data_IF_602210630055
#
_entry.id   IF_602210630055
#
_cell.length_a   1.000
_cell.length_b   1.000
_cell.length_c   1.000
_cell.angle_alpha   90.00
_cell.angle_beta   90.00
_cell.angle_gamma   90.00
#
_symmetry.space_group_name_H-M   'P 1'
#
loop_
_entity.id
_entity.type
_entity.pdbx_description
1 polymer ?
#
# COMPACT_ATOMS: atom_id res chain seq x y z
N UNK A 1 3.60 -21.02 27.96
CA UNK A 1 3.05 -19.80 27.80
C UNK A 1 3.10 -19.40 26.70
N UNK A 2 2.03 -19.65 25.64
CA UNK A 2 1.91 -19.18 24.09
C UNK A 2 1.59 -17.66 24.76
N UNK A 3 2.11 -16.50 23.67
CA UNK A 3 2.19 -15.23 23.59
C UNK A 3 0.90 -15.50 23.55
N UNK A 4 -0.17 -14.38 24.06
CA UNK A 4 -1.34 -14.06 23.53
C UNK A 4 -0.85 -12.88 22.11
N UNK A 5 -1.05 -12.99 20.91
CA UNK A 5 -0.70 -11.88 19.68
C UNK A 5 -1.85 -10.81 19.52
N UNK A 6 -2.42 -11.13 19.85
CA UNK A 6 -3.53 -10.19 19.89
C UNK A 6 -4.22 -9.90 21.20
N UNK A 7 -4.80 -8.33 21.30
CA UNK A 7 -5.13 -7.92 22.55
C UNK A 7 -6.75 -7.13 21.78
N UNK A 8 -7.45 -7.36 22.74
CA UNK A 8 -8.73 -6.43 22.75
C UNK A 8 -9.37 -5.88 23.95
N UNK A 9 -9.41 -4.56 24.23
CA UNK A 9 -9.59 -4.22 25.80
C UNK A 9 -8.44 -4.42 26.93
N UNK A 10 -7.57 -4.73 26.66
CA UNK A 10 -6.34 -5.59 27.18
C UNK A 10 -6.34 -7.10 27.53
N UNK A 11 -7.05 -7.40 27.24
CA UNK A 11 -7.55 -9.30 27.07
C UNK A 11 -7.25 -9.61 26.03
N UNK A 12 -6.09 -11.14 26.12
CA UNK A 12 -6.11 -12.22 25.17
C UNK A 12 -7.61 -12.32 24.13
N UNK A 13 -7.35 -12.37 22.44
CA UNK A 13 -8.90 -12.45 21.83
C UNK A 13 -8.57 -14.14 21.33
N UNK A 14 -9.72 -14.51 21.95
CA UNK A 14 -9.50 -16.50 21.74
C UNK A 14 -9.88 -16.56 20.12
N UNK A 15 -9.47 -17.58 19.91
CA UNK A 15 -9.28 -17.63 17.84
C UNK A 15 -11.37 -18.19 17.96
N UNK A 16 -11.96 -18.82 18.78
CA UNK A 16 -13.22 -18.82 19.13
C UNK A 16 -13.78 -17.57 18.77
N UNK A 17 -13.35 -16.59 18.72
CA UNK A 17 -14.65 -15.51 18.58
C UNK A 17 -14.22 -15.33 17.20
N UNK A 18 -13.11 -15.85 16.43
CA UNK A 18 -13.33 -15.61 14.48
C UNK A 18 -14.87 -16.25 13.88
N UNK A 19 -15.66 -17.19 14.56
CA UNK A 19 -16.42 -17.41 14.01
C UNK A 19 -17.80 -16.21 13.61
N UNK A 20 -17.53 -15.26 14.07
CA UNK A 20 -18.12 -13.70 13.78
C UNK A 20 -17.41 -12.98 12.67
N UNK A 21 -16.58 -13.73 12.32
CA UNK A 21 -15.90 -12.87 10.91
C UNK A 21 -16.29 -14.02 9.75
N UNK A 22 -15.72 -13.06 8.45
CA UNK A 22 -15.45 -14.28 6.86
C UNK A 22 -14.57 -15.07 7.19
N UNK A 23 -14.81 -15.81 6.10
CA UNK A 23 -13.52 -16.60 5.72
C UNK A 23 -12.30 -15.71 5.49
N UNK A 24 -12.07 -14.78 4.47
CA UNK A 24 -10.83 -14.08 4.32
C UNK A 24 -10.19 -13.19 5.85
N UNK A 25 -11.46 -13.04 6.45
CA UNK A 25 -10.83 -12.36 7.69
C UNK A 25 -10.31 -13.56 8.73
N UNK A 26 -10.84 -14.54 9.08
CA UNK A 26 -10.30 -15.64 9.93
C UNK A 26 -9.01 -15.89 9.27
N UNK A 27 -8.49 -16.08 8.10
CA UNK A 27 -7.20 -16.23 7.98
C UNK A 27 -6.43 -14.97 8.29
N UNK A 28 -7.10 -14.26 8.11
CA UNK A 28 -5.91 -12.51 8.53
C UNK A 28 -5.66 -12.94 9.98
N UNK A 29 -6.81 -12.95 10.50
CA UNK A 29 -6.98 -13.10 12.54
C UNK A 29 -5.75 -14.24 12.53
N UNK A 30 -6.07 -15.33 11.98
CA UNK A 30 -5.27 -16.97 12.21
C UNK A 30 -3.59 -16.15 12.02
N UNK A 31 -3.27 -16.05 11.18
CA UNK A 31 -1.85 -15.00 10.37
C UNK A 31 -1.52 -14.42 11.82
N UNK A 32 -2.05 -13.03 11.83
CA UNK A 32 -1.56 -12.67 13.14
C UNK A 32 -2.07 -12.92 13.86
N UNK A 33 -2.24 -13.58 14.28
CA UNK A 33 -1.95 -14.54 15.58
C UNK A 33 -0.94 -15.59 15.81
N UNK A 34 -0.56 -16.10 14.76
CA UNK A 34 0.63 -16.76 14.62
C UNK A 34 1.67 -16.15 14.51
N UNK A 35 1.64 -15.09 14.19
CA UNK A 35 2.55 -13.81 14.18
C UNK A 35 3.59 -13.29 15.50
N UNK A 36 4.80 -13.39 15.54
CA UNK A 36 5.56 -12.87 16.74
C UNK A 36 4.70 -11.40 17.17
N UNK A 37 3.92 -10.78 16.43
CA UNK A 37 3.57 -8.66 16.74
C UNK A 37 2.51 -9.09 17.69
N UNK A 38 2.69 -8.20 18.83
CA UNK A 38 1.70 -8.07 19.60
C UNK A 38 0.52 -7.12 19.12
N UNK A 39 -0.41 -7.25 18.30
CA UNK A 39 -1.48 -6.34 17.93
C UNK A 39 -2.59 -5.99 19.12
N UNK A 40 -2.73 -4.74 19.24
CA UNK A 40 -3.57 -3.98 20.57
C UNK A 40 -4.68 -3.45 20.03
N UNK A 41 -5.90 -3.52 20.34
CA UNK A 41 -7.16 -3.14 19.80
C UNK A 41 -8.03 -2.28 21.35
N UNK A 42 -8.39 -1.05 21.39
CA UNK A 42 -9.02 -0.83 22.25
C UNK A 42 -10.54 -1.23 22.47
N UNK A 43 -11.07 -2.23 21.09
CA UNK A 43 -12.49 -2.43 21.39
C UNK A 43 -12.41 -3.36 20.17
N UNK A 44 -13.55 -4.36 20.08
CA UNK A 44 -13.85 -5.44 19.27
C UNK A 44 -14.35 -4.31 18.31
N UNK A 45 -14.91 -3.52 17.68
CA UNK A 45 -14.85 -2.65 16.66
C UNK A 45 -13.48 -2.28 15.57
N UNK A 46 -12.59 -1.78 17.13
CA UNK A 46 -11.47 -1.22 15.98
C UNK A 46 -10.68 -2.25 15.52
N UNK A 47 -10.86 -3.63 16.30
CA UNK A 47 -9.81 -4.76 15.58
C UNK A 47 -10.74 -5.28 14.43
N UNK A 48 -12.16 -5.45 14.25
CA UNK A 48 -12.78 -5.57 12.91
C UNK A 48 -12.77 -4.80 11.56
N UNK A 49 -12.25 -3.30 12.64
CA UNK A 49 -11.92 -1.89 11.17
C UNK A 49 -10.58 -2.33 10.91
N UNK A 50 -9.44 -2.98 11.70
CA UNK A 50 -8.06 -2.97 10.79
C UNK A 50 -8.16 -4.39 9.76
N UNK A 51 -9.29 -5.70 10.59
CA UNK A 51 -9.25 -6.84 9.74
C UNK A 51 -10.07 -6.26 8.37
N UNK A 52 -11.29 -5.54 8.48
CA UNK A 52 -11.87 -4.93 7.11
C UNK A 52 -10.67 -4.26 6.22
N UNK A 53 -9.99 -3.36 7.09
CA UNK A 53 -8.84 -3.01 6.01
C UNK A 53 -8.23 -3.46 5.51
N UNK A 54 -7.16 -4.31 6.24
CA UNK A 54 -6.31 -5.53 5.43
C UNK A 54 -7.16 -5.94 4.81
N UNK A 55 -8.15 -6.39 4.61
CA UNK A 55 -8.83 -7.18 3.68
C UNK A 55 -9.36 -6.62 2.44
N UNK A 56 -9.75 -4.90 2.18
CA UNK A 56 -9.99 -4.18 1.77
C UNK A 56 -8.53 -3.78 0.43
N UNK A 57 -7.35 -3.81 1.13
CA UNK A 57 -5.97 -3.44 0.89
C UNK A 57 -5.68 -4.74 -0.44
N UNK A 58 -6.54 -6.09 0.10
CA UNK A 58 -5.60 -7.14 -0.66
C UNK A 58 -6.96 -6.87 -1.72
N UNK A 59 -7.81 -6.94 -1.38
CA UNK A 59 -8.81 -6.45 -2.76
C UNK A 59 -8.49 -5.73 -3.67
N UNK A 60 -8.34 -4.52 -2.98
CA UNK A 60 -7.94 -3.36 -4.06
C UNK A 60 -6.77 -3.72 -4.90
N UNK A 61 -5.68 -4.56 -4.58
CA UNK A 61 -4.37 -4.92 -5.28
C UNK A 61 -4.83 -6.48 -6.21
N UNK A 62 -5.61 -6.91 -5.97
CA UNK A 62 -6.55 -8.22 -6.69
C UNK A 62 -6.87 -7.23 -8.14
N UNK A 63 -7.90 -5.96 -7.68
CA UNK A 63 -8.78 -5.48 -8.87
C UNK A 63 -7.73 -4.41 -9.47
N UNK A 64 -6.61 -3.94 -9.06
CA UNK A 64 -5.67 -3.55 -9.49
C UNK A 64 -4.62 -4.32 -10.32
N UNK A 65 -4.75 -5.81 -10.28
CA UNK A 65 -4.48 -6.71 -11.16
C UNK A 65 -5.36 -6.86 -12.13
N UNK A 66 -6.25 -6.63 -11.85
CA UNK A 66 -7.15 -7.30 -12.98
C UNK A 66 -7.76 -5.97 -14.09
N UNK A 67 -7.03 -4.49 -13.58
CA UNK A 67 -7.80 -3.38 -14.01
C UNK A 67 -6.92 -2.99 -15.24
N UNK A 68 -5.70 -3.70 -15.87
CA UNK A 68 -4.80 -3.10 -16.93
C UNK A 68 -3.72 -2.31 -16.80
N UNK A 69 -3.92 -1.56 -15.41
CA UNK A 69 -3.38 -0.38 -15.56
C UNK A 69 -1.75 -1.06 -15.91
N UNK A 70 -1.21 0.08 -16.51
CA UNK A 70 0.49 -0.69 -16.77
C UNK A 70 1.41 -0.18 -15.82
N UNK A 71 2.37 -1.12 -15.96
CA UNK A 71 3.67 -0.59 -14.87
C UNK A 71 4.54 0.51 -16.16
N UNK A 72 4.92 1.80 -15.62
CA UNK A 72 5.93 2.45 -16.65
C UNK A 72 6.70 3.51 -15.63
N UNK A 73 7.75 4.08 -15.97
CA UNK A 73 8.54 5.33 -15.18
C UNK A 73 8.03 6.63 -15.27
N UNK A 74 8.27 7.52 -14.69
CA UNK A 74 7.53 8.39 -14.06
C UNK A 74 7.65 9.49 -15.44
N UNK A 75 8.63 9.74 -16.79
CA UNK A 75 8.48 10.38 -17.91
C UNK A 75 7.67 9.99 -18.41
N UNK A 76 7.28 8.51 -18.80
CA UNK A 76 6.03 7.65 -19.53
C UNK A 76 4.66 7.95 -18.95
N UNK A 77 4.30 8.30 -17.59
CA UNK A 77 3.37 8.44 -16.74
C UNK A 77 1.77 9.00 -17.70
N UNK A 78 0.99 8.12 -17.33
CA UNK A 78 -0.37 8.60 -17.67
C UNK A 78 -1.74 8.61 -17.07
N UNK A 79 -2.18 9.07 -17.06
CA UNK A 79 -4.02 9.09 -16.55
C UNK A 79 -4.61 9.69 -17.66
N UNK A 80 -5.91 9.34 -16.93
CA UNK A 80 -7.40 9.70 -17.24
C UNK A 80 -7.44 11.08 -17.37
N UNK A 81 -7.26 12.50 -18.13
CA UNK A 81 -7.62 13.50 -18.31
C UNK A 81 -8.75 14.24 -17.49
N UNK A 82 -9.66 13.55 -17.34
CA UNK A 82 -10.77 13.75 -17.03
C UNK A 82 -10.88 13.82 -15.23
N UNK A 83 -9.93 13.08 -14.68
CA UNK A 83 -9.64 12.84 -13.23
C UNK A 83 -8.42 14.15 -12.62
N UNK A 84 -7.64 13.80 -14.04
CA UNK A 84 -6.08 13.91 -12.93
C UNK A 84 -5.63 15.21 -14.11
N UNK A 85 -4.80 15.99 -13.65
CA UNK A 85 -3.86 16.69 -14.16
C UNK A 85 -1.97 16.18 -14.12
N UNK A 86 -1.63 15.63 -15.27
CA UNK A 86 -0.66 14.85 -15.20
C UNK A 86 0.65 16.04 -14.86
N UNK A 87 1.55 15.95 -13.37
CA UNK A 87 2.61 17.27 -13.83
C UNK A 87 3.59 16.45 -14.82
N UNK A 88 4.79 17.54 -15.11
CA UNK A 88 5.96 17.68 -15.34
C UNK A 88 6.85 16.35 -14.98
N UNK A 89 6.76 15.96 -13.53
CA UNK A 89 7.08 14.98 -12.84
C UNK A 89 6.50 13.66 -13.14
N UNK A 90 5.85 13.46 -14.09
CA UNK A 90 4.63 12.28 -13.70
C UNK A 90 4.12 11.67 -12.83
N UNK A 91 3.85 12.88 -11.74
CA UNK A 91 2.68 12.66 -10.80
C UNK A 91 0.93 12.94 -11.51
N UNK A 92 0.40 12.66 -10.38
CA UNK A 92 -1.15 13.05 -10.99
C UNK A 92 -1.63 13.99 -9.53
N UNK A 93 -2.12 15.13 -10.00
CA UNK A 93 -3.03 16.28 -9.51
C UNK A 93 -4.20 16.01 -9.61
N UNK A 94 -4.72 15.70 -8.82
CA UNK A 94 -6.37 15.50 -8.73
C UNK A 94 -7.04 17.24 -9.20
N UNK A 95 -8.04 16.79 -10.29
CA UNK A 95 -8.97 18.37 -10.86
C UNK A 95 -9.81 18.60 -9.99
N UNK A 96 -9.15 20.13 -9.94
CA UNK A 96 -10.01 20.96 -9.25
C UNK A 96 -11.96 20.46 -9.74
N UNK A 97 -12.94 20.60 -7.93
CA UNK A 97 -14.07 20.10 -8.55
C UNK A 97 -14.45 18.96 -8.55
N UNK A 98 -13.21 17.72 -9.02
CA UNK A 98 -13.56 16.18 -9.21
C UNK A 98 -13.63 15.82 -7.54
N UNK A 99 -14.67 14.87 -8.00
CA UNK A 99 -15.00 13.83 -6.00
C UNK A 99 -13.42 12.78 -6.29
N UNK A 100 -12.77 13.08 -4.97
CA UNK A 100 -11.57 12.48 -4.60
C UNK A 100 -11.88 10.62 -4.97
N UNK A 101 -13.19 9.82 -4.65
CA UNK A 101 -13.78 8.81 -4.90
C UNK A 101 -14.04 8.30 -5.95
N UNK A 102 -14.47 8.91 -7.32
CA UNK A 102 -14.33 8.88 -8.43
C UNK A 102 -13.03 8.95 -9.23
N UNK A 103 -12.22 9.60 -8.82
CA UNK A 103 -11.14 9.79 -9.11
C UNK A 103 -9.99 8.27 -8.87
N UNK A 104 -10.13 8.00 -7.74
CA UNK A 104 -9.74 6.46 -7.26
C UNK A 104 -10.08 5.47 -7.63
N UNK A 105 -11.30 5.54 -8.18
CA UNK A 105 -11.56 4.37 -8.54
C UNK A 105 -12.03 4.55 -9.99
N UNK A 106 -11.81 5.16 -10.71
CA UNK A 106 -11.77 5.44 -11.91
C UNK A 106 -10.35 4.48 -12.46
N UNK A 107 -9.08 4.43 -11.62
CA UNK A 107 -7.94 3.72 -11.97
C UNK A 107 -8.19 2.43 -11.95
N UNK A 108 -9.35 1.88 -11.25
CA UNK A 108 -9.46 0.58 -11.61
C UNK A 108 -10.77 0.08 -12.80
N UNK A 109 -11.37 1.04 -12.78
CA UNK A 109 -12.64 0.82 -14.03
C UNK A 109 -11.51 1.60 -15.54
N UNK A 110 -10.72 1.86 -15.75
CA UNK A 110 -10.20 2.44 -17.00
C UNK A 110 -8.88 2.28 -16.88
N UNK A 111 -7.88 1.24 -16.28
CA UNK A 111 -6.69 0.99 -16.36
C UNK A 111 -5.79 1.35 -17.27
N UNK A 112 -6.72 0.75 -18.30
CA UNK A 112 -5.52 0.72 -19.82
C UNK A 112 -5.86 2.55 -20.23
N UNK A 113 -6.01 3.51 -19.40
CA UNK A 113 -6.02 4.80 -19.61
C UNK A 113 -4.63 5.07 -18.42
N UNK A 114 -4.59 4.33 -17.85
CA UNK A 114 -3.16 5.16 -16.53
C UNK A 114 -1.69 3.69 -17.08
N UNK A 115 -1.08 4.41 -16.45
CA UNK A 115 0.65 4.08 -16.64
C UNK A 115 1.44 4.53 -15.16
N UNK A 116 1.46 3.62 -14.67
CA UNK A 116 2.60 5.00 -13.36
C UNK A 116 3.23 3.40 -12.36
N UNK A 117 4.18 3.93 -11.48
CA UNK A 117 5.63 3.21 -11.04
C UNK A 117 4.66 2.68 -9.95
N UNK A 118 5.54 1.37 -9.26
CA UNK A 118 5.05 0.17 -7.89
C UNK A 118 4.56 1.29 -6.62
N UNK A 119 5.59 2.26 -5.98
CA UNK A 119 5.41 2.81 -5.16
C UNK A 119 3.96 3.63 -4.87
N UNK A 120 3.59 4.45 -6.27
CA UNK A 120 2.55 4.95 -6.12
C UNK A 120 1.25 3.73 -6.66
N UNK A 121 1.55 2.80 -7.31
CA UNK A 121 0.44 1.94 -7.05
C UNK A 121 0.02 1.33 -5.64
N UNK A 122 1.51 1.46 -4.44
CA UNK A 122 1.07 1.19 -3.36
C UNK A 122 0.09 2.31 -2.56
N UNK A 123 0.25 3.72 -2.78
CA UNK A 123 -1.02 4.53 -2.87
C UNK A 123 -1.98 4.46 -2.88
N UNK A 124 -2.13 4.35 -4.10
CA UNK A 124 -3.37 3.38 -5.27
C UNK A 124 -4.11 2.85 -3.99
N UNK A 125 -3.62 1.92 -3.82
CA UNK A 125 -4.18 0.90 -3.49
C UNK A 125 -4.69 1.14 -1.75
N UNK A 126 -3.68 1.89 -0.98
CA UNK A 126 -4.02 2.20 0.42
C UNK A 126 -5.38 2.92 0.37
N UNK A 127 -5.46 4.23 -0.62
CA UNK A 127 -6.72 4.82 -0.89
C UNK A 127 -8.21 4.47 -1.02
N UNK A 128 -7.56 3.12 -2.03
CA UNK A 128 -8.85 2.18 -2.36
C UNK A 128 -9.81 1.62 -1.33
N UNK A 129 -8.57 1.11 -0.77
CA UNK A 129 -8.99 0.29 0.83
C UNK A 129 -9.29 1.35 2.07
N UNK A 130 -8.57 2.40 2.12
CA UNK A 130 -9.89 3.86 2.92
C UNK A 130 -10.85 3.53 2.24
N UNK A 131 -10.98 4.22 1.10
CA UNK A 131 -12.78 4.08 0.47
C UNK A 131 -13.56 3.14 0.52
N UNK A 132 -13.00 1.99 0.59
CA UNK A 132 -13.91 0.89 0.69
C UNK A 132 -14.67 0.84 2.21
N UNK A 133 -13.73 1.34 3.07
CA UNK A 133 -13.42 1.49 4.88
C UNK A 133 -14.89 2.22 5.10
N UNK A 134 -14.60 2.91 4.96
CA UNK A 134 -15.06 4.78 5.13
C UNK A 134 -16.28 5.38 4.48
N UNK A 135 -16.42 4.86 2.93
CA UNK A 135 -17.60 4.91 2.05
C UNK A 135 -16.83 6.63 1.57
N UNK A 136 -17.12 6.94 0.41
CA UNK A 136 -17.06 7.81 -0.80
C UNK A 136 -17.61 8.81 0.37
N UNK A 137 -18.43 9.23 0.91
CA UNK A 137 -18.79 10.76 1.53
C UNK A 137 -17.74 11.12 2.79
N UNK A 138 -17.57 10.08 3.27
CA UNK A 138 -16.27 10.54 4.21
C UNK A 138 -14.86 10.35 3.70
N UNK A 139 -14.91 9.63 2.33
CA UNK A 139 -13.23 9.35 1.68
C UNK A 139 -13.58 10.90 0.99
N UNK A 140 -14.30 11.43 0.51
CA UNK A 140 -14.37 12.80 -0.39
C UNK A 140 -14.31 14.07 0.43
N UNK A 141 -14.51 13.89 1.94
CA UNK A 141 -14.19 14.95 2.78
C UNK A 141 -13.04 14.84 3.02
N UNK A 142 -12.42 13.82 3.38
CA UNK A 142 -10.76 13.58 4.12
C UNK A 142 -9.75 13.64 2.75
N UNK A 143 -10.06 13.51 1.44
CA UNK A 143 -8.95 13.46 0.69
C UNK A 143 -9.40 14.46 -0.61
N UNK A 144 -9.14 16.02 0.01
CA UNK A 144 -9.52 16.74 -1.53
C UNK A 144 -8.61 16.88 -2.18
N UNK A 145 -7.60 17.25 -1.92
CA UNK A 145 -6.40 17.30 -2.68
C UNK A 145 -5.12 16.20 -2.93
N UNK A 146 -5.57 14.87 -3.40
CA UNK A 146 -4.82 13.71 -3.64
C UNK A 146 -3.74 14.00 -4.61
N UNK A 147 -2.22 14.24 -4.16
CA UNK A 147 -1.53 14.06 -5.52
C UNK A 147 -1.14 12.83 -5.65
N UNK A 148 -0.83 11.96 -6.43
CA UNK A 148 -0.34 10.67 -6.69
C UNK A 148 0.93 10.88 -7.51
N UNK A 149 2.38 10.56 -6.11
CA UNK A 149 3.75 10.68 -7.22
C UNK A 149 4.40 9.69 -5.95
N UNK A 150 4.98 8.03 -6.50
CA UNK A 150 5.85 7.29 -5.42
C UNK A 150 5.11 7.49 -4.41
N UNK A 151 5.96 7.72 -3.36
CA UNK A 151 5.25 7.01 -1.86
C UNK A 151 4.58 8.55 -1.04
N UNK A 152 4.10 9.70 -2.30
CA UNK A 152 3.74 11.19 -1.73
C UNK A 152 2.25 10.71 -1.04
N UNK A 153 1.65 11.26 -0.22
CA UNK A 153 0.11 10.88 0.45
C UNK A 153 -0.07 12.38 1.04
N UNK A 154 -1.49 12.20 1.04
CA UNK A 154 -2.05 13.11 1.90
C UNK A 154 -1.77 13.05 3.70
N UNK A 155 -1.87 14.72 3.83
CA UNK A 155 -1.58 14.74 5.43
C UNK A 155 -2.47 13.60 6.31
N UNK A 156 -3.45 12.87 5.69
CA UNK A 156 -4.44 12.06 6.58
C UNK A 156 -4.17 11.06 6.10
N UNK A 157 -3.46 10.39 5.08
CA UNK A 157 -2.89 9.22 5.05
C UNK A 157 -1.59 9.22 5.26
N UNK A 158 -1.08 8.67 6.43
CA UNK A 158 0.73 8.70 6.93
C UNK A 158 0.64 6.75 6.97
N UNK A 159 1.73 6.52 6.82
CA UNK A 159 2.24 5.10 6.79
C UNK A 159 3.21 5.11 7.61
N UNK A 160 3.51 4.09 8.40
CA UNK A 160 4.92 3.78 8.90
C UNK A 160 5.88 2.96 8.20
N UNK A 161 6.95 2.72 8.43
CA UNK A 161 7.52 1.58 7.95
C UNK A 161 8.48 0.94 9.74
N UNK A 162 8.51 -0.56 9.41
CA UNK A 162 9.43 -0.67 10.68
C UNK A 162 10.44 -2.39 9.94
N UNK A 163 10.75 -2.75 10.91
CA UNK A 163 11.63 -4.04 10.06
C UNK A 163 11.38 -5.21 11.06
N UNK A 164 10.82 -6.16 9.79
CA UNK A 164 10.40 -6.95 10.95
C UNK A 164 11.29 -8.68 10.01
N UNK A 165 10.78 -9.86 10.91
CA UNK A 165 10.96 -11.37 10.23
C UNK A 165 9.46 -12.13 9.23
N UNK A 166 8.75 -11.48 9.80
CA UNK A 166 7.55 -11.88 9.42
C UNK A 166 6.91 -10.54 9.21
N UNK A 167 5.77 -10.76 7.79
CA UNK A 167 4.18 -10.29 7.40
C UNK A 167 3.32 -11.04 7.78
N UNK A 168 1.91 -10.34 7.65
CA UNK A 168 0.83 -10.49 7.67
C UNK A 168 -0.25 -10.25 6.14
N UNK A 169 -0.97 -10.72 6.20
CA UNK A 169 -2.35 -10.53 4.78
C UNK A 169 -2.63 -8.80 4.97
N UNK A 170 -2.21 -8.33 3.82
CA UNK A 170 -2.54 -6.67 3.78
C UNK A 170 -1.49 -5.69 4.26
N UNK A 171 0.01 -6.35 4.39
CA UNK A 171 1.46 -5.48 4.75
C UNK A 171 1.58 -5.49 3.37
N UNK A 172 2.83 -4.47 3.22
CA UNK A 172 3.40 -3.91 2.03
C UNK A 172 4.97 -4.51 2.61
N UNK A 173 5.49 -5.38 1.24
CA UNK A 173 7.09 -5.37 1.52
C UNK A 173 7.53 -5.35 0.73
N UNK A 174 8.62 -5.26 0.65
CA UNK A 174 9.71 -4.93 -0.40
C UNK A 174 10.10 -6.23 -0.96
N UNK A 175 10.86 -6.49 -2.31
CA UNK A 175 11.85 -7.25 -2.56
C UNK A 175 13.29 -6.69 -3.34
N UNK A 176 14.11 -6.60 -2.58
CA UNK A 176 14.85 -6.24 -3.04
C UNK A 176 15.95 -6.71 -4.46
N UNK A 177 16.13 -6.11 -5.13
CA UNK A 177 17.53 -6.39 -6.30
C UNK A 177 18.72 -5.55 -6.02
N UNK A 178 19.38 -6.09 -5.11
CA UNK A 178 20.34 -5.46 -5.12
C UNK A 178 21.71 -4.97 -6.14
N UNK A 179 21.78 -6.71 -7.24
CA UNK A 179 22.23 -6.18 -8.07
C UNK A 179 22.09 -5.99 -9.34
N UNK A 180 20.63 -5.25 -9.77
CA UNK A 180 19.94 -5.12 -10.69
C UNK A 180 21.05 -4.68 -11.73
N UNK A 181 20.58 -4.45 -13.18
CA UNK A 181 21.05 -4.15 -14.43
C UNK A 181 20.92 -2.79 -14.85
N UNK A 182 22.24 -2.36 -15.17
CA UNK A 182 22.23 -0.75 -14.99
C UNK A 182 21.48 0.20 -15.95
N UNK A 183 20.91 -0.47 -17.04
CA UNK A 183 19.92 -0.31 -17.83
C UNK A 183 18.39 -0.08 -17.72
N UNK A 184 18.13 -1.32 -17.00
CA UNK A 184 17.08 -1.56 -16.29
C UNK A 184 16.47 -0.90 -14.82
N UNK A 185 16.49 0.35 -14.31
CA UNK A 185 17.14 0.58 -12.97
C UNK A 185 15.63 0.54 -11.90
N UNK A 186 14.42 0.21 -13.22
CA UNK A 186 13.24 0.08 -12.35
C UNK A 186 13.00 -1.65 -12.01
N UNK A 187 13.58 -2.23 -11.74
CA UNK A 187 14.05 -3.79 -11.56
C UNK A 187 15.42 -3.73 -10.18
N UNK A 188 15.12 -2.57 -9.93
CA UNK A 188 16.28 -2.64 -8.34
C UNK A 188 15.21 -3.12 -7.19
N UNK A 189 13.81 -3.40 -7.43
CA UNK A 189 12.97 -4.30 -6.43
C UNK A 189 11.37 -4.09 -7.22
N UNK A 190 11.10 -4.12 -6.18
CA UNK A 190 9.43 -4.53 -6.07
C UNK A 190 8.89 -4.18 -4.87
N UNK A 191 7.98 -3.29 -5.07
CA UNK A 191 6.78 -2.96 -3.37
C UNK A 191 5.66 -3.54 -3.92
N UNK A 192 5.38 -4.67 -2.89
CA UNK A 192 4.09 -5.69 -3.21
C UNK A 192 3.33 -6.07 -1.48
N UNK A 193 2.04 -5.85 -1.99
CA UNK A 193 1.10 -6.47 -1.01
C UNK A 193 0.58 -8.04 -1.20
N UNK A 194 1.22 -7.62 0.51
CA UNK A 194 0.73 -9.85 1.06
C UNK A 194 -0.29 -9.94 0.83
N UNK A 195 -1.02 -10.98 0.14
CA UNK A 195 -1.86 -11.77 -0.10
C UNK A 195 -2.59 -12.73 0.87
N UNK A 196 -3.34 -13.46 1.23
CA UNK A 196 -3.92 -14.20 2.33
C UNK A 196 -3.75 -15.52 2.07
N UNK A 197 -3.17 -16.35 0.77
CA UNK A 197 -2.56 -17.54 0.06
C UNK A 197 -0.93 -17.55 0.03
N UNK A 198 -0.65 -16.65 0.80
CA UNK A 198 1.03 -16.64 0.40
C UNK A 198 1.38 -15.54 -0.61
N UNK A 199 0.55 -15.62 -1.81
CA UNK A 199 1.19 -14.41 -2.65
C UNK A 199 1.65 -13.11 -2.17
N UNK A 200 1.44 -12.88 -3.39
CA UNK A 200 2.28 -11.14 -3.40
C UNK A 200 1.41 -10.66 -4.88
N UNK A 201 0.77 -9.13 -4.54
CA UNK A 201 0.53 -8.38 -5.40
C UNK A 201 1.89 -7.66 -5.57
N UNK A 202 2.69 -7.05 -7.13
CA UNK A 202 3.22 -6.32 -7.86
C UNK A 202 2.98 -5.49 -8.52
N UNK A 203 2.55 -4.26 -8.67
CA UNK A 203 2.51 -3.58 -9.99
C UNK A 203 3.82 -3.82 -11.32
N UNK A 204 3.12 -4.31 -12.34
CA UNK A 204 3.79 -4.32 -13.50
C UNK A 204 4.01 -6.44 -13.32
N UNK A 205 3.68 -6.53 -12.33
CA UNK A 205 4.69 -8.32 -12.19
C UNK A 205 2.94 -9.27 -12.18
N UNK A 206 1.45 -8.33 -11.38
CA UNK A 206 0.48 -9.23 -11.50
C UNK A 206 1.07 -9.78 -9.65
N UNK A 207 -0.08 -11.11 -9.48
CA UNK A 207 -0.17 -11.64 -8.83
C UNK A 207 0.89 -13.17 -8.36
N UNK A 208 2.19 -12.96 -8.49
CA UNK A 208 3.43 -14.15 -7.84
C UNK A 208 3.34 -14.65 -6.49
N UNK A 209 4.06 -15.92 -6.77
CA UNK A 209 4.75 -16.53 -5.09
C UNK A 209 6.02 -15.48 -4.63
N UNK A 210 7.04 -15.76 -3.98
CA UNK A 210 8.43 -15.10 -3.53
C UNK A 210 8.96 -15.42 -4.45
N UNK A 211 9.12 -16.59 -4.45
CA UNK A 211 10.29 -17.76 -5.04
C UNK A 211 9.69 -16.90 -6.59
N UNK A 212 8.70 -16.99 -7.66
CA UNK A 212 8.59 -16.40 -9.18
C UNK A 212 9.17 -14.85 -9.01
N UNK A 213 8.73 -14.20 -7.36
CA UNK A 213 9.33 -12.80 -7.79
C UNK A 213 10.71 -12.87 -7.74
N UNK A 214 11.42 -13.19 -7.01
CA UNK A 214 12.85 -13.69 -7.05
C UNK A 214 13.52 -13.97 -8.05
N UNK A 215 13.13 -15.15 -8.82
CA UNK A 215 13.19 -15.40 -10.49
C UNK A 215 13.31 -14.27 -11.18
N UNK A 216 12.11 -13.89 -11.30
CA UNK A 216 12.01 -13.01 -12.59
C UNK A 216 13.18 -11.88 -12.08
N UNK A 217 13.67 -11.15 -10.41
CA UNK A 217 14.68 -9.96 -10.35
C UNK A 217 15.91 -10.31 -10.69
N UNK A 218 16.20 -11.63 -10.39
CA UNK A 218 17.44 -12.08 -10.73
C UNK A 218 17.41 -12.50 -12.07
N UNK A 219 16.38 -12.57 -12.78
CA UNK A 219 16.78 -12.56 -14.70
C UNK A 219 17.11 -11.09 -14.94
N UNK A 220 16.85 -10.00 -14.04
CA UNK A 220 17.21 -9.12 -14.68
C UNK A 220 18.16 -8.17 -13.64
N UNK A 221 19.09 -8.83 -13.51
CA UNK A 221 20.79 -8.88 -12.80
C UNK A 221 21.71 -8.46 -14.04
N UNK A 222 22.63 -7.87 -13.80
CA UNK A 222 23.95 -7.28 -14.12
C UNK A 222 24.72 -9.39 -14.77
N UNK A 223 25.23 -8.72 -15.95
CA UNK A 223 25.73 -10.82 -16.01
C UNK A 223 27.01 -11.32 -14.61
N UNK A 224 27.31 -10.14 -14.13
CA UNK A 224 28.79 -10.55 -13.05
C UNK A 224 28.14 -10.41 -11.61
N UNK A 225 26.74 -10.46 -11.56
CA UNK A 225 25.69 -10.18 -10.19
C UNK A 225 26.10 -11.79 -9.25
N UNK A 226 26.50 -11.89 -8.29
CA UNK A 226 26.70 -12.42 -6.96
C UNK A 226 25.64 -12.81 -6.02
N UNK A 227 24.62 -11.41 -5.79
CA UNK A 227 23.96 -11.63 -4.51
C UNK A 227 22.48 -11.53 -5.60
N UNK A 228 21.49 -12.51 -4.81
CA UNK A 228 20.84 -12.70 -5.15
C UNK A 228 19.30 -11.29 -4.73
N UNK A 229 18.10 -11.39 -5.71
CA UNK A 229 17.50 -10.73 -4.95
C UNK A 229 16.60 -11.52 -4.04
N UNK A 230 15.89 -10.55 -2.71
CA UNK A 230 15.67 -11.14 -1.42
C UNK A 230 14.64 -10.50 -1.50
N UNK A 231 13.16 -10.52 -0.18
CA UNK A 231 12.90 -10.16 0.71
C UNK A 231 13.61 -9.57 1.68
N UNK A 232 13.11 -8.08 1.73
CA UNK A 232 14.13 -7.82 2.84
C UNK A 232 13.14 -7.31 4.11
N UNK A 233 13.60 -7.35 5.37
CA UNK A 233 12.87 -7.39 6.41
C UNK A 233 12.57 -5.90 6.59
N UNK A 234 11.97 -5.24 5.83
CA UNK A 234 11.11 -4.09 5.72
C UNK A 234 9.38 -4.05 5.73
N UNK A 235 8.67 -3.66 6.25
CA UNK A 235 7.36 -3.96 6.36
C UNK A 235 6.63 -2.81 6.64
N UNK A 236 6.11 -2.18 5.41
CA UNK A 236 5.08 -1.07 5.45
C UNK A 236 3.65 -1.08 5.56
N UNK A 237 3.07 -0.45 6.51
CA UNK A 237 1.75 -0.39 7.09
C UNK A 237 1.16 1.01 7.26
N UNK A 238 -0.48 1.23 6.58
CA UNK A 238 -0.90 2.54 7.04
C UNK A 238 -0.66 2.82 8.55
N UNK A 239 -0.47 3.70 9.15
CA UNK A 239 -0.13 4.00 10.32
C UNK A 239 -0.90 3.84 11.33
N UNK A 240 -0.70 3.31 12.20
CA UNK A 240 -2.18 3.24 13.65
C UNK A 240 -2.46 4.62 13.77
N UNK A 241 -1.81 5.64 14.15
CA UNK A 241 -2.69 7.03 13.82
C UNK A 241 -3.68 7.54 12.86
N UNK A 242 -3.18 7.09 11.40
CA UNK A 242 -4.29 7.13 10.15
C UNK A 242 -5.66 6.26 10.60
N UNK A 243 -5.09 4.97 10.56
CA UNK A 243 -6.23 3.87 11.25
C UNK A 243 -7.23 4.42 11.98
N UNK A 244 -6.64 4.84 13.21
CA UNK A 244 -7.93 5.49 14.24
C UNK A 244 -8.35 6.84 13.65
N UNK A 245 -7.63 7.49 13.06
CA UNK A 245 -8.09 8.54 12.20
C UNK A 245 -9.30 8.66 11.41
N UNK A 246 -8.95 7.45 10.95
CA UNK A 246 -10.22 7.10 9.49
C UNK A 246 -11.16 6.06 10.39
N UNK A 247 -10.90 5.72 11.71
CA UNK A 247 -12.21 4.93 12.46
C UNK A 247 -12.69 5.90 13.13
N UNK A 248 -12.12 6.77 13.50
CA UNK A 248 -12.99 7.70 14.59
C UNK A 248 -13.79 8.89 13.72
N UNK A 249 -13.50 9.00 12.63
CA UNK A 249 -13.90 10.41 11.97
C UNK A 249 -15.28 10.26 11.96
N UNK A 250 -16.16 11.09 12.64
CA UNK A 250 -17.40 11.13 12.77
C UNK A 250 -17.38 12.92 12.54
N UNK A 251 -17.92 13.31 11.94
CA UNK A 251 -17.92 14.88 11.29
C UNK A 251 -17.40 15.96 11.90
N UNK A 252 -16.84 17.23 11.24
CA UNK A 252 -16.16 17.96 11.59
C UNK A 252 -14.99 18.00 12.48
N UNK A 253 -13.92 18.05 11.42
CA UNK A 253 -12.12 18.69 11.18
C UNK A 253 -12.21 19.69 10.87
N UNK A 254 -11.42 20.79 11.21
CA UNK A 254 -10.86 21.99 10.84
C UNK A 254 -10.51 21.13 9.07
N UNK A 255 -10.22 21.33 7.78
CA UNK A 255 -9.82 21.32 6.52
C UNK A 255 -8.51 21.67 6.24
N UNK A 256 -8.01 22.61 7.19
CA UNK A 256 -6.80 22.87 7.11
C UNK A 256 -5.87 22.02 7.39
N UNK A 257 -4.93 21.57 6.35
CA UNK A 257 -4.12 20.71 6.29
C UNK A 257 -2.67 21.00 6.32
N UNK A 258 -2.07 20.94 6.86
CA UNK A 258 -0.28 21.13 6.71
C UNK A 258 0.24 20.58 5.07
N UNK A 259 0.28 20.99 4.01
CA UNK A 259 0.88 20.74 3.07
C UNK A 259 1.86 19.54 3.16
N UNK A 260 2.07 18.18 2.85
CA UNK A 260 3.61 17.50 2.97
C UNK A 260 4.41 18.07 1.48
N UNK A 261 5.56 18.08 1.88
CA UNK A 261 6.87 18.30 1.52
C UNK A 261 6.46 16.99 0.04
N UNK A 262 7.00 17.10 -1.11
CA UNK A 262 7.04 16.04 -2.05
C UNK A 262 8.66 16.47 -2.80
N UNK A 263 9.57 15.06 -3.19
CA UNK A 263 10.93 15.39 -3.47
C UNK A 263 10.24 14.08 -4.88
N UNK A 264 10.23 14.99 -6.06
CA UNK A 264 10.18 14.36 -7.28
C UNK A 264 11.60 13.83 -7.52
N UNK A 265 12.18 13.18 -6.99
CA UNK A 265 13.03 11.97 -6.66
C UNK A 265 13.07 11.47 -8.23
N UNK A 266 12.30 11.21 -9.58
CA UNK A 266 11.98 10.69 -10.52
C UNK A 266 12.62 9.25 -10.34
N UNK A 267 12.84 8.48 -9.66
CA UNK A 267 13.44 6.97 -9.46
C UNK A 267 12.31 5.78 -9.14
N UNK A 268 11.94 5.00 -10.04
CA UNK A 268 10.94 3.84 -9.57
C UNK A 268 11.64 3.12 -9.18
N UNK A 269 10.53 2.09 -8.10
CA UNK A 269 10.78 1.11 -7.52
C UNK A 269 11.27 1.12 -6.42
N UNK A 270 11.11 2.79 -5.66
CA UNK A 270 12.02 2.31 -4.04
C UNK A 270 11.12 2.23 -3.47
N UNK A 271 11.88 1.65 -2.52
CA UNK A 271 11.21 1.50 -1.21
C UNK A 271 10.88 2.37 -0.43
N UNK A 272 9.96 2.62 0.82
CA UNK A 272 9.23 3.44 1.19
C UNK A 272 10.40 4.26 2.15
N UNK A 273 11.33 3.57 3.00
CA UNK A 273 12.37 3.77 3.49
C UNK A 273 13.54 4.62 2.73
N UNK A 274 13.59 3.95 1.48
CA UNK A 274 14.46 4.62 0.23
C UNK A 274 13.68 6.42 0.03
N UNK A 275 12.38 6.28 -0.11
CA UNK A 275 11.69 7.33 0.06
C UNK A 275 12.05 8.76 1.07
N UNK A 276 11.70 8.13 2.38
CA UNK A 276 12.12 9.30 3.53
C UNK A 276 13.22 9.23 3.80
N UNK A 277 14.95 8.35 3.47
CA UNK A 277 15.82 9.48 2.78
C UNK A 277 16.07 10.44 2.56
N UNK A 278 15.15 10.40 1.44
CA UNK A 278 15.09 11.58 0.28
C UNK A 278 14.47 12.65 1.17
N UNK A 279 13.07 12.41 1.67
CA UNK A 279 12.51 13.80 2.59
C UNK A 279 13.05 14.29 3.72
N UNK A 280 14.22 13.80 4.53
CA UNK A 280 15.49 14.49 5.48
C UNK A 280 16.52 14.94 4.81
N UNK A 281 16.78 14.55 3.47
CA UNK A 281 18.02 15.12 3.20
C UNK A 281 18.19 15.98 2.40
N UNK A 282 16.52 16.84 2.13
CA UNK A 282 16.31 17.86 1.79
C UNK A 282 15.68 19.22 2.26
#
# INVERSE_FOLDING_TARGET
>A
MGNDMIQVAGRPFSLESTMDFGEVEGVIIQQMHDSPELFTYLSMNELRFEINLRKNIMESAKEMSESHAAFTIFENARCNPTYWNLTSAGGFLLRQGVRPSDAILDINRNGQLYGFECATAIIIIYYQAILKSIGRERFDYNFQNIYLYSWHTDPDLEYHYFNADNYVPGDVVYFNNPEYHPYAPWYRGLNAVVLSDGTFFGHGFGIMTAEQVIEFLNSQRHPESRQSAYIENLITRISPTTVQKVFASSGNRNNYKAHKIVIHHNLCSISSIKYRFFLNNY
#
